data_IF_916586016335
#
_entry.id   IF_916586016335
#
_cell.length_a   1.000
_cell.length_b   1.000
_cell.length_c   1.000
_cell.angle_alpha   90.00
_cell.angle_beta   90.00
_cell.angle_gamma   90.00
#
_symmetry.space_group_name_H-M   'P 1'
#
loop_
_entity.id
_entity.type
_entity.pdbx_description
1 polymer ?
#
# COMPACT_ATOMS: atom_id res chain seq x y z
N UNK A 1 12.49 11.37 -16.89
CA UNK A 1 12.07 10.82 -15.48
C UNK A 1 10.95 9.78 -15.16
N UNK A 2 10.38 8.91 -15.27
CA UNK A 2 9.53 8.29 -15.16
C UNK A 2 9.50 8.07 -13.54
N UNK A 3 8.87 8.70 -12.63
CA UNK A 3 8.48 7.94 -11.57
C UNK A 3 7.41 6.83 -11.50
N UNK A 4 7.83 6.39 -10.18
CA UNK A 4 7.26 4.89 -10.40
C UNK A 4 6.68 4.88 -9.21
N UNK A 5 4.79 5.50 -9.39
CA UNK A 5 4.46 5.94 -7.78
C UNK A 5 4.40 4.42 -6.44
N UNK A 6 4.58 3.96 -7.13
CA UNK A 6 4.60 2.25 -6.32
C UNK A 6 6.19 2.39 -5.86
N UNK A 7 7.24 2.51 -6.03
CA UNK A 7 8.78 2.77 -5.80
C UNK A 7 8.57 3.96 -4.69
N UNK A 8 7.76 5.29 -4.73
CA UNK A 8 7.75 6.09 -4.02
C UNK A 8 7.06 5.92 -2.67
N UNK A 9 5.84 5.01 -2.69
CA UNK A 9 5.52 4.81 -1.71
C UNK A 9 6.36 3.46 -1.03
N UNK A 10 6.78 2.77 -1.81
CA UNK A 10 7.77 1.50 -0.87
C UNK A 10 8.68 2.32 -0.11
N UNK A 11 9.18 3.33 -0.71
CA UNK A 11 10.94 3.92 -0.09
C UNK A 11 10.02 5.07 1.40
N UNK A 12 9.18 5.33 1.38
CA UNK A 12 8.01 5.64 2.32
C UNK A 12 8.01 4.73 3.64
N UNK A 13 7.48 3.54 3.20
CA UNK A 13 7.11 2.40 3.84
C UNK A 13 8.29 2.06 4.71
N UNK A 14 9.29 2.17 4.26
CA UNK A 14 10.60 1.27 4.78
C UNK A 14 11.42 2.53 5.53
N UNK A 15 11.15 3.88 5.06
CA UNK A 15 11.46 5.18 5.55
C UNK A 15 10.93 4.95 7.34
N UNK A 16 9.14 4.97 6.99
CA UNK A 16 8.38 4.68 8.54
C UNK A 16 8.92 3.62 9.06
N UNK A 17 8.90 2.43 8.78
CA UNK A 17 9.55 1.32 9.65
C UNK A 17 10.80 1.40 10.39
N UNK A 18 12.09 2.14 9.73
CA UNK A 18 12.70 2.58 10.40
C UNK A 18 12.88 3.46 11.69
N UNK A 19 12.39 4.63 11.14
CA UNK A 19 12.37 5.66 12.08
C UNK A 19 11.76 4.78 13.49
N UNK A 20 10.24 4.18 13.30
CA UNK A 20 9.64 3.45 14.46
C UNK A 20 10.55 2.37 14.93
N UNK A 21 11.39 1.69 14.12
CA UNK A 21 12.47 0.37 14.82
C UNK A 21 14.12 2.22 15.71
N UNK A 22 14.26 2.80 14.92
CA UNK A 22 15.29 3.57 15.61
C UNK A 22 14.51 4.55 17.09
N UNK A 23 13.53 4.27 17.36
CA UNK A 23 12.87 4.61 18.16
C UNK A 23 12.46 4.21 19.04
N UNK A 24 12.45 2.80 18.54
CA UNK A 24 12.49 1.51 19.75
C UNK A 24 10.73 1.32 20.15
N UNK A 25 9.94 1.88 19.15
CA UNK A 25 8.14 2.16 18.89
C UNK A 25 8.22 0.29 18.59
N UNK A 26 8.85 -0.45 17.86
CA UNK A 26 8.47 -1.62 17.09
C UNK A 26 9.92 -2.84 17.84
N UNK A 27 9.26 -3.84 18.12
CA UNK A 27 10.22 -4.92 18.35
C UNK A 27 11.29 -5.53 17.09
N UNK A 28 12.25 -5.76 17.31
CA UNK A 28 13.31 -6.97 15.75
C UNK A 28 12.38 -7.35 15.30
N UNK A 29 11.36 -8.28 16.09
CA UNK A 29 10.45 -9.45 15.13
C UNK A 29 9.21 -8.56 14.43
N UNK A 30 8.70 -7.52 14.88
CA UNK A 30 7.82 -7.05 13.92
C UNK A 30 8.09 -5.89 13.09
N UNK A 31 9.24 -5.75 13.21
CA UNK A 31 10.32 -4.84 12.38
C UNK A 31 10.48 -5.74 10.90
N UNK A 32 10.87 -6.79 11.08
CA UNK A 32 11.19 -8.08 10.26
C UNK A 32 9.96 -8.51 9.54
N UNK A 33 8.96 -9.09 10.30
CA UNK A 33 7.88 -9.31 9.59
C UNK A 33 7.10 -8.33 8.98
N UNK A 34 7.12 -7.11 9.06
CA UNK A 34 6.60 -5.87 8.34
C UNK A 34 7.27 -5.18 7.02
N UNK A 35 8.25 -5.86 7.27
CA UNK A 35 9.56 -5.26 6.10
C UNK A 35 8.85 -5.49 4.79
N UNK A 36 8.69 -4.49 3.82
CA UNK A 36 8.19 -5.21 2.53
C UNK A 36 9.48 -6.00 1.75
N UNK A 37 9.54 -7.31 1.09
CA UNK A 37 10.35 -7.62 0.17
C UNK A 37 9.65 -6.66 -1.36
N UNK A 38 11.04 -6.08 -1.78
CA UNK A 38 11.05 -5.51 -2.93
C UNK A 38 10.24 -6.46 -4.44
N UNK A 39 11.01 -7.45 -4.47
CA UNK A 39 10.35 -8.32 -5.47
C UNK A 39 9.07 -9.05 -5.46
N UNK A 40 8.70 -9.52 -4.20
CA UNK A 40 7.58 -9.52 -4.28
C UNK A 40 6.59 -8.51 -4.28
N UNK A 41 6.60 -7.18 -3.75
CA UNK A 41 5.69 -6.52 -3.51
C UNK A 41 5.62 -5.46 -5.65
N UNK A 42 6.68 -5.94 -5.93
CA UNK A 42 6.69 -5.20 -7.50
C UNK A 42 5.80 -5.84 -8.03
N UNK A 43 5.95 -7.85 -8.00
CA UNK A 43 5.16 -8.65 -9.05
C UNK A 43 3.58 -8.21 -8.14
N UNK A 44 3.39 -8.03 -7.41
CA UNK A 44 2.17 -7.87 -6.24
C UNK A 44 1.41 -6.56 -7.49
N UNK A 45 2.11 -5.64 -7.27
CA UNK A 45 1.86 -4.46 -8.30
C UNK A 45 1.47 -4.80 -9.24
N UNK A 46 2.27 -5.59 -10.21
CA UNK A 46 2.34 -5.59 -11.48
C UNK A 46 0.81 -6.34 -11.84
N UNK A 47 0.07 -7.36 -11.12
CA UNK A 47 -1.02 -8.33 -11.50
C UNK A 47 -2.36 -7.71 -10.27
N UNK A 48 -2.29 -6.35 -9.95
CA UNK A 48 -3.39 -5.96 -9.43
C UNK A 48 -3.96 -5.07 -10.49
N UNK A 49 -4.66 -5.92 -10.74
CA UNK A 49 -6.19 -5.61 -11.72
C UNK A 49 -7.12 -4.96 -10.79
N UNK A 50 -7.31 -4.00 -10.58
CA UNK A 50 -8.35 -3.38 -9.38
C UNK A 50 -9.68 -3.44 -10.35
N UNK A 51 -10.41 -4.83 -9.79
CA UNK A 51 -11.96 -4.68 -10.76
C UNK A 51 -12.22 -3.69 -10.11
N UNK A 52 -12.52 -2.65 -10.96
CA UNK A 52 -13.47 -1.12 -10.73
C UNK A 52 -15.26 -2.39 -10.92
N UNK A 53 -15.30 -2.13 -9.35
CA UNK A 53 -16.84 -2.46 -9.14
C UNK A 53 -17.39 -1.77 -9.84
N UNK A 54 -18.26 -1.31 -10.82
CA UNK A 54 -19.06 -0.54 -11.72
C UNK A 54 -19.82 -0.36 -10.29
N UNK A 55 -19.83 0.81 -9.51
CA UNK A 55 -20.50 1.29 -8.48
C UNK A 55 -21.86 1.45 -9.41
N UNK A 56 -22.93 1.01 -9.49
CA UNK A 56 -23.92 0.86 -10.10
C UNK A 56 -25.31 2.18 -9.03
N UNK A 57 -25.17 3.46 -9.29
CA UNK A 57 -25.50 4.05 -8.29
C UNK A 57 -26.97 3.97 -9.24
N UNK A 58 -28.14 3.34 -8.23
CA UNK A 58 -29.56 3.20 -8.71
C UNK A 58 -30.03 4.47 -7.85
N UNK A 59 -30.15 5.40 -8.35
CA UNK A 59 -31.23 6.87 -8.44
C UNK A 59 -32.42 6.42 -7.51
N UNK A 60 -32.78 6.01 -6.55
CA UNK A 60 -33.94 5.56 -5.76
C UNK A 60 -34.77 7.17 -6.29
N UNK A 61 -35.53 7.54 -6.93
CA UNK A 61 -36.51 8.26 -7.21
C UNK A 61 -37.57 8.52 -5.87
N UNK A 62 -37.19 8.99 -4.52
CA UNK A 62 -38.03 8.98 -3.85
C UNK A 62 -39.44 10.29 -4.40
N UNK A 63 -40.72 10.10 -4.53
CA UNK A 63 -41.75 11.04 -5.08
C UNK A 63 -41.78 11.54 -3.78
N UNK A 64 -42.14 13.13 -3.42
CA UNK A 64 -42.27 13.65 -2.31
C UNK A 64 -43.75 14.40 -2.88
#
# INVERSE_FOLDING_TARGET
>A
LSSNPFNEILDKVIQLLNTLRGKIFIRKWQYEQMMPDRTNCELAHLYFNPKTHKVTFLKVFVNI
#
